data_IF_701673399376
#
_entry.id   IF_701673399376
#
_cell.length_a   1.000
_cell.length_b   1.000
_cell.length_c   1.000
_cell.angle_alpha   90.00
_cell.angle_beta   90.00
_cell.angle_gamma   90.00
#
_symmetry.space_group_name_H-M   'P 1'
#
loop_
_entity.id
_entity.type
_entity.pdbx_description
1 polymer ?
#
# COMPACT_ATOMS: atom_id res chain seq x y z
N UNK A 1 2.76 -10.67 11.30
CA UNK A 1 3.63 -11.07 10.52
C UNK A 1 5.42 -10.77 10.12
N UNK A 2 4.89 -9.00 10.30
CA UNK A 2 6.10 -8.67 10.27
C UNK A 2 6.44 -8.24 8.53
N UNK A 3 5.98 -7.69 7.96
CA UNK A 3 6.33 -8.27 6.17
C UNK A 3 7.16 -7.16 5.63
N UNK A 4 8.09 -7.51 5.35
CA UNK A 4 9.13 -6.34 4.82
C UNK A 4 8.98 -5.98 2.99
N UNK A 5 8.96 -4.79 2.47
CA UNK A 5 9.05 -5.22 0.97
C UNK A 5 9.65 -4.39 0.34
N UNK A 6 10.90 -5.02 -0.38
CA UNK A 6 11.74 -3.99 -1.15
C UNK A 6 11.00 -3.34 -2.20
N UNK A 7 11.38 -1.82 -2.62
CA UNK A 7 10.98 -1.50 -3.62
C UNK A 7 11.45 -2.16 -5.38
N UNK A 8 12.21 -3.16 -4.93
CA UNK A 8 12.67 -4.23 -5.91
C UNK A 8 11.80 -5.45 -6.51
N UNK A 9 10.96 -5.96 -5.52
CA UNK A 9 9.88 -6.82 -5.15
C UNK A 9 8.62 -6.50 -5.78
N UNK A 10 8.31 -4.71 -6.09
CA UNK A 10 7.26 -4.17 -6.90
C UNK A 10 7.04 -4.44 -8.05
N UNK A 11 6.45 -4.60 -9.13
CA UNK A 11 6.39 -4.86 -10.61
C UNK A 11 6.45 -3.74 -11.00
N UNK A 12 5.72 -2.39 -10.47
CA UNK A 12 5.50 -0.84 -11.18
C UNK A 12 6.44 -0.10 -10.70
N UNK A 13 7.02 1.05 -11.85
CA UNK A 13 7.79 1.93 -10.85
C UNK A 13 7.25 2.94 -10.27
N UNK A 14 7.21 3.45 -8.79
CA UNK A 14 6.45 4.25 -8.06
C UNK A 14 8.18 5.65 -8.00
N UNK A 15 7.59 6.85 -8.42
CA UNK A 15 7.96 7.96 -7.71
C UNK A 15 8.76 7.88 -6.14
N UNK A 16 9.90 8.06 -6.26
CA UNK A 16 10.20 8.77 -5.05
C UNK A 16 10.13 9.89 -4.62
N UNK A 17 9.02 10.38 -3.89
CA UNK A 17 8.91 11.85 -3.47
C UNK A 17 9.85 11.81 -2.20
N UNK A 18 11.04 12.70 -2.66
CA UNK A 18 12.20 12.72 -1.26
C UNK A 18 11.87 13.86 -0.52
N UNK A 19 10.91 14.73 -0.75
CA UNK A 19 10.32 15.76 0.41
C UNK A 19 9.29 15.30 1.17
N UNK A 20 8.50 13.96 1.04
CA UNK A 20 8.09 12.63 1.78
C UNK A 20 8.66 11.69 2.08
N UNK A 21 9.80 12.24 2.07
CA UNK A 21 10.65 10.85 2.63
C UNK A 21 10.61 10.80 3.97
N UNK A 22 10.84 11.79 4.94
CA UNK A 22 10.61 11.55 5.94
C UNK A 22 9.54 12.53 6.81
N UNK A 23 8.39 12.21 5.94
CA UNK A 23 6.81 12.35 6.32
C UNK A 23 6.68 10.91 7.38
N UNK A 24 5.28 11.21 8.40
CA UNK A 24 5.32 10.27 8.93
C UNK A 24 3.86 9.14 8.24
N UNK A 25 4.95 7.71 8.14
CA UNK A 25 4.66 6.51 7.22
C UNK A 25 2.97 5.86 8.04
N UNK A 26 2.48 5.42 7.08
CA UNK A 26 1.19 4.86 7.94
C UNK A 26 1.85 3.15 8.88
N UNK A 27 1.19 3.68 10.41
CA UNK A 27 1.25 3.20 11.05
C UNK A 27 0.17 2.13 11.44
N UNK A 28 -1.22 2.27 10.65
CA UNK A 28 -2.06 1.61 11.01
C UNK A 28 -3.14 3.07 11.76
N UNK A 29 -4.17 2.47 12.26
CA UNK A 29 -5.32 3.43 12.13
C UNK A 29 -5.72 4.07 13.69
N UNK A 30 -5.93 4.60 13.70
CA UNK A 30 -6.59 6.02 13.18
C UNK A 30 -6.06 6.56 12.50
N UNK A 31 -5.66 6.91 11.09
CA UNK A 31 -4.98 7.74 10.13
C UNK A 31 -5.60 8.52 9.38
N UNK A 32 -6.20 9.29 9.48
CA UNK A 32 -6.91 10.08 8.07
C UNK A 32 -5.84 11.02 7.01
N UNK A 33 -4.39 11.28 7.37
CA UNK A 33 -3.76 11.71 6.09
C UNK A 33 -4.38 11.24 4.74
N UNK A 34 -4.29 12.09 3.64
CA UNK A 34 -4.26 11.67 2.43
C UNK A 34 -2.85 10.44 2.18
N UNK A 35 -3.99 9.70 1.49
CA UNK A 35 -2.84 8.37 0.86
C UNK A 35 -2.64 8.45 -0.77
N UNK A 36 -1.10 9.17 -1.12
CA UNK A 36 -0.71 9.07 -2.23
C UNK A 36 0.02 8.33 -2.90
N UNK A 37 -0.98 7.17 -3.87
CA UNK A 37 -0.45 5.67 -4.61
C UNK A 37 0.80 6.54 -5.73
N UNK A 38 1.30 7.35 -5.70
CA UNK A 38 2.20 7.47 -6.67
C UNK A 38 3.62 6.99 -6.50
N UNK A 39 4.02 7.94 -4.89
CA UNK A 39 4.89 7.62 -4.09
C UNK A 39 5.31 6.39 -3.15
N UNK A 40 6.85 6.34 -3.83
CA UNK A 40 7.19 4.73 -3.43
C UNK A 40 6.86 4.86 -1.99
N UNK A 41 7.20 6.20 -1.10
CA UNK A 41 7.77 6.19 0.09
C UNK A 41 6.53 6.31 1.48
N UNK A 42 5.25 6.24 -0.03
CA UNK A 42 3.74 5.77 0.99
C UNK A 42 3.30 4.64 0.72
N UNK A 43 3.46 3.76 -0.66
CA UNK A 43 3.21 2.62 -0.57
C UNK A 43 3.77 1.71 -0.01
N UNK A 44 4.90 1.48 0.21
CA UNK A 44 5.32 0.14 0.59
C UNK A 44 5.04 -0.04 2.26
N UNK A 45 4.70 1.15 2.65
CA UNK A 45 4.01 1.01 4.21
C UNK A 45 2.44 0.55 4.22
N UNK A 46 2.28 1.11 3.56
CA UNK A 46 0.75 0.63 3.01
C UNK A 46 0.51 -0.96 2.90
N UNK A 47 1.46 -1.14 1.50
CA UNK A 47 1.57 -2.91 1.09
C UNK A 47 1.85 -3.68 2.23
N UNK A 48 3.14 -3.07 3.00
CA UNK A 48 3.61 -4.21 4.27
C UNK A 48 2.41 -4.12 5.90
N UNK A 49 1.58 -3.02 5.93
CA UNK A 49 0.62 -3.23 6.74
C UNK A 49 -0.75 -4.33 6.04
N UNK A 50 -1.02 -3.97 4.42
CA UNK A 50 -2.07 -4.99 4.13
C UNK A 50 -1.62 -6.12 4.31
N UNK A 51 -0.35 -6.54 3.35
CA UNK A 51 0.14 -7.99 3.32
C UNK A 51 0.20 -8.70 5.04
N UNK A 52 0.34 -7.67 6.02
CA UNK A 52 0.32 -8.66 7.11
C UNK A 52 -0.93 -8.56 7.39
N UNK A 53 -2.36 -7.50 7.64
CA UNK A 53 -3.59 -7.87 8.20
C UNK A 53 -3.95 -9.46 7.43
N UNK A 54 -4.13 -9.34 5.95
CA UNK A 54 -4.15 -10.53 5.13
C UNK A 54 -3.51 -11.94 5.16
N UNK A 55 -2.32 -12.12 6.22
CA UNK A 55 -1.40 -12.70 6.99
C UNK A 55 -0.44 -13.33 5.66
N UNK A 56 -0.17 -12.48 4.01
CA UNK A 56 0.23 -13.07 3.33
C UNK A 56 1.52 -12.44 2.97
N UNK A 57 2.51 -13.51 2.85
CA UNK A 57 3.75 -13.07 2.06
C UNK A 57 4.38 -13.46 0.41
N UNK A 58 2.73 -13.44 -0.26
CA UNK A 58 2.81 -14.37 -1.61
C UNK A 58 3.00 -12.98 -2.42
N UNK A 59 3.97 -13.30 -3.88
CA UNK A 59 4.22 -11.99 -4.45
C UNK A 59 2.47 -11.98 -5.27
N UNK A 60 1.90 -12.77 -5.33
CA UNK A 60 0.97 -12.72 -6.27
C UNK A 60 -0.09 -11.26 -5.56
N UNK A 61 -0.22 -11.44 -4.41
CA UNK A 61 -0.94 -10.86 -3.44
C UNK A 61 -0.44 -9.49 -3.32
N UNK A 62 0.88 -9.36 -3.56
CA UNK A 62 1.82 -8.15 -3.99
C UNK A 62 1.40 -7.23 -5.21
N UNK A 63 1.26 -8.19 -6.03
CA UNK A 63 1.06 -8.06 -7.58
C UNK A 63 -0.19 -7.49 -7.26
N UNK A 64 -1.22 -7.91 -6.75
CA UNK A 64 -2.67 -7.71 -6.84
C UNK A 64 -2.86 -6.19 -5.86
N UNK A 65 -2.28 -6.18 -5.00
CA UNK A 65 -2.18 -4.56 -4.50
C UNK A 65 -1.73 -4.00 -5.14
N UNK A 66 -0.64 -4.11 -6.30
CA UNK A 66 -0.49 -3.10 -6.99
C UNK A 66 -1.20 -2.84 -8.13
N UNK A 67 -1.90 -3.54 -8.68
CA UNK A 67 -2.87 -3.27 -9.56
C UNK A 67 -3.81 -2.85 -9.24
N UNK A 68 -4.35 -2.94 -8.15
CA UNK A 68 -5.38 -2.16 -7.41
C UNK A 68 -4.99 -0.57 -7.03
N UNK A 69 -3.93 -0.47 -6.92
CA UNK A 69 -3.15 0.79 -6.52
C UNK A 69 -3.56 1.78 -7.83
N UNK A 70 -2.69 1.28 -8.41
CA UNK A 70 -2.35 1.68 -10.15
C UNK A 70 -3.77 1.82 -10.70
N UNK A 71 -4.86 1.27 -10.67
CA UNK A 71 -6.08 1.56 -10.73
C UNK A 71 -7.05 2.67 -10.46
N UNK A 72 -6.01 3.42 -9.92
CA UNK A 72 -6.72 4.42 -9.09
C UNK A 72 -6.66 5.63 -9.72
N UNK A 73 -7.51 6.42 -10.06
CA UNK A 73 -7.45 7.93 -11.07
C UNK A 73 -6.09 8.17 -10.14
N UNK A 74 -5.39 9.28 -11.10
CA UNK A 74 -4.21 10.24 -11.02
C UNK A 74 -4.61 11.49 -10.01
N UNK A 75 -4.20 11.76 -8.97
CA UNK A 75 -4.50 13.03 -8.14
C UNK A 75 -5.87 12.47 -6.74
N UNK A 76 -6.40 11.14 -7.27
CA UNK A 76 -7.33 10.94 -5.92
C UNK A 76 -6.56 10.75 -5.03
N UNK A 77 -6.84 11.24 -4.24
CA UNK A 77 -6.16 11.14 -2.69
C UNK A 77 -6.97 10.69 -1.69
N UNK A 78 -7.43 8.92 -1.46
CA UNK A 78 -8.43 8.86 -0.23
C UNK A 78 -7.59 8.96 1.08
N UNK A 79 -8.20 9.20 2.66
CA UNK A 79 -7.47 8.62 3.47
C UNK A 79 -7.18 7.23 3.71
N UNK A 80 -5.68 7.38 4.13
CA UNK A 80 -4.68 6.37 4.41
C UNK A 80 -5.74 5.31 5.18
N UNK A 81 -6.51 5.37 5.71
CA UNK A 81 -7.35 4.63 7.12
C UNK A 81 -8.36 3.46 5.87
N UNK A 82 -8.72 4.58 5.28
CA UNK A 82 -9.95 4.34 3.83
C UNK A 82 -9.69 3.21 2.87
N UNK A 83 -8.51 3.44 2.86
CA UNK A 83 -7.16 2.96 1.69
C UNK A 83 -6.83 1.57 1.83
N UNK A 84 -6.46 1.54 3.50
CA UNK A 84 -5.98 0.18 4.39
C UNK A 84 -7.39 -0.80 4.28
N UNK A 85 -8.47 0.10 4.70
CA UNK A 85 -9.62 -1.24 4.66
C UNK A 85 -9.78 -1.52 3.21
N UNK A 86 -9.70 -0.55 2.71
CA UNK A 86 -10.51 -1.10 1.07
C UNK A 86 -9.69 -2.65 0.66
N UNK A 87 -8.39 -2.16 0.28
CA UNK A 87 -7.08 -2.98 0.11
C UNK A 87 -7.03 -4.32 0.99
N UNK A 88 -7.79 -4.21 2.16
CA UNK A 88 -7.70 -5.40 3.17
C UNK A 88 -8.73 -5.81 2.64
N UNK A 89 -10.24 -5.47 2.36
CA UNK A 89 -11.31 -6.39 1.89
C UNK A 89 -11.43 -6.81 0.52
N UNK A 90 -10.68 -6.53 -0.18
CA UNK A 90 -10.78 -6.89 -1.69
C UNK A 90 -9.25 -8.20 -1.69
N UNK A 91 -8.35 -8.16 -0.67
CA UNK A 91 -7.90 -9.21 -0.90
C UNK A 91 -8.21 -10.56 -0.19
N UNK A 92 -8.88 -10.64 1.27
CA UNK A 92 -9.67 -11.12 1.79
C UNK A 92 -10.17 -12.61 0.98
N UNK A 93 -10.59 -12.15 -0.16
CA UNK A 93 -11.78 -13.05 -1.33
C UNK A 93 -10.06 -14.06 -1.74
N UNK A 94 -8.99 -13.17 -2.26
CA UNK A 94 -8.11 -13.72 -3.06
C UNK A 94 -6.46 -15.00 -1.79
N UNK A 95 -6.76 -14.43 -0.64
CA UNK A 95 -6.25 -15.22 0.07
C UNK A 95 -7.00 -16.38 0.66
N UNK A 96 -8.19 -16.36 -0.07
CA UNK A 96 -9.42 -17.82 0.51
C UNK A 96 -8.71 -19.45 0.34
#
# INVERSE_FOLDING_TARGET
MGVTIKPSDLQFKYRRKKELRDEQKFQGKPDPLPFDGEDLYEVIPMFEAVMDAVQSTDGRVLNELENIVNSIPPGYQPKREDMFDFLVDQLRDIVG
#
